data_IF_503560662317
#
_entry.id   IF_503560662317
#
_cell.length_a   1.000
_cell.length_b   1.000
_cell.length_c   1.000
_cell.angle_alpha   90.00
_cell.angle_beta   90.00
_cell.angle_gamma   90.00
#
_symmetry.space_group_name_H-M   'P 1'
#
loop_
_entity.id
_entity.type
_entity.pdbx_description
1 polymer ?
#
# COMPACT_ATOMS: atom_id res chain seq x y z
N UNK A 1 -25.54 -19.84 -0.60
CA UNK A 1 -26.36 -18.97 0.36
C UNK A 1 -25.63 -17.86 0.37
N UNK A 2 -26.71 -16.35 0.72
CA UNK A 2 -26.74 -15.12 0.53
C UNK A 2 -25.72 -15.38 2.22
N UNK A 3 -24.58 -14.23 2.47
CA UNK A 3 -24.23 -13.46 3.39
C UNK A 3 -24.20 -12.19 3.65
N UNK A 4 -24.26 -12.33 5.27
CA UNK A 4 -24.27 -10.67 5.65
C UNK A 4 -23.10 -10.18 6.00
N UNK A 5 -22.83 -9.06 5.69
CA UNK A 5 -21.98 -7.94 5.85
C UNK A 5 -22.10 -7.26 7.35
N UNK A 6 -20.64 -7.13 8.09
CA UNK A 6 -20.85 -6.21 8.63
C UNK A 6 -19.54 -5.48 9.33
N UNK A 7 -19.54 -4.59 10.05
CA UNK A 7 -17.99 -4.29 10.80
C UNK A 7 -18.40 -4.50 12.16
N UNK A 8 -17.06 -4.58 12.85
CA UNK A 8 -16.60 -4.95 13.86
C UNK A 8 -16.71 -3.99 14.40
N UNK A 9 -15.90 -2.59 13.26
CA UNK A 9 -16.25 -1.20 14.18
C UNK A 9 -17.00 -0.27 12.99
N UNK A 10 -18.11 0.15 13.33
CA UNK A 10 -18.62 0.80 12.22
C UNK A 10 -18.23 2.47 12.16
N UNK A 11 -17.32 2.54 13.18
CA UNK A 11 -17.07 4.61 12.97
C UNK A 11 -15.24 4.37 12.54
N UNK A 12 -15.22 5.03 11.58
CA UNK A 12 -14.00 5.58 10.98
C UNK A 12 -13.93 7.07 10.76
N UNK A 13 -12.54 7.38 11.72
CA UNK A 13 -12.30 8.97 11.48
C UNK A 13 -11.86 8.77 9.53
N UNK A 14 -12.28 9.25 8.88
CA UNK A 14 -11.48 9.77 7.44
C UNK A 14 -10.94 11.10 7.66
N UNK A 15 -9.75 10.93 7.36
CA UNK A 15 -8.61 12.52 7.22
C UNK A 15 -8.88 13.04 6.06
N UNK A 16 -9.13 14.34 6.65
CA UNK A 16 -9.54 14.96 5.62
C UNK A 16 -8.58 15.39 4.50
N UNK A 17 -8.92 15.58 3.40
CA UNK A 17 -8.05 16.00 2.13
C UNK A 17 -7.02 16.84 2.19
N UNK A 18 -7.25 18.15 2.77
CA UNK A 18 -6.68 18.93 3.10
C UNK A 18 -5.13 19.09 4.10
N UNK A 19 -5.79 18.02 5.57
CA UNK A 19 -4.60 17.88 6.03
C UNK A 19 -3.61 16.60 5.89
N UNK A 20 -4.31 15.87 4.71
CA UNK A 20 -3.35 14.78 4.22
C UNK A 20 -2.64 15.56 3.15
N UNK A 21 -2.90 16.39 2.59
CA UNK A 21 -2.45 17.42 0.88
C UNK A 21 -0.88 18.20 1.99
N UNK A 22 -1.13 18.58 3.10
CA UNK A 22 -0.33 19.38 4.45
C UNK A 22 0.56 18.47 4.72
N UNK A 23 0.91 16.78 5.04
CA UNK A 23 1.15 16.29 5.45
C UNK A 23 2.30 15.50 3.93
N UNK A 24 1.81 16.04 3.13
CA UNK A 24 2.53 15.33 1.83
C UNK A 24 3.09 16.46 0.88
N UNK A 25 3.30 17.67 1.21
CA UNK A 25 3.52 19.31 0.57
C UNK A 25 4.66 19.39 0.78
N UNK A 26 5.73 18.60 1.78
CA UNK A 26 6.84 19.43 1.95
C UNK A 26 8.01 19.38 0.55
N UNK A 27 7.55 17.99 -0.21
CA UNK A 27 8.21 17.48 -1.07
C UNK A 27 7.84 17.26 -2.63
N UNK A 28 6.79 17.66 -2.83
CA UNK A 28 5.81 17.78 -4.81
C UNK A 28 5.20 18.70 -4.63
N UNK A 29 5.03 19.31 -5.97
CA UNK A 29 4.17 20.14 -6.40
C UNK A 29 2.44 19.91 -5.59
N UNK A 30 1.66 21.00 -5.66
CA UNK A 30 0.67 20.71 -4.68
C UNK A 30 -0.39 20.13 -5.35
N UNK A 31 -0.17 19.64 -6.35
CA UNK A 31 -1.61 18.77 -7.05
C UNK A 31 -1.27 17.21 -7.12
N UNK A 32 0.24 17.24 -6.97
CA UNK A 32 0.75 15.25 -6.57
C UNK A 32 0.61 15.38 -4.95
N UNK A 33 0.35 16.18 -4.28
CA UNK A 33 0.41 16.33 -2.51
C UNK A 33 -0.96 15.34 -2.64
N UNK A 34 -1.50 16.43 -3.28
CA UNK A 34 -3.91 16.47 -3.36
C UNK A 34 -3.66 15.06 -3.82
N UNK A 35 -2.97 14.56 -4.70
CA UNK A 35 -3.59 13.11 -5.37
C UNK A 35 -2.82 12.13 -4.24
N UNK A 36 -1.61 12.64 -3.92
CA UNK A 36 -1.26 11.16 -2.77
C UNK A 36 -1.87 11.10 -2.16
N UNK A 37 -2.97 12.16 -1.60
CA UNK A 37 -4.00 12.51 -0.67
C UNK A 37 -5.17 12.37 -0.51
N UNK A 38 -5.42 11.58 -1.87
CA UNK A 38 -6.90 10.95 -1.86
C UNK A 38 -6.60 9.39 -2.01
N UNK A 39 -5.06 9.32 -2.57
CA UNK A 39 -5.15 7.75 -2.49
C UNK A 39 -4.91 7.37 -1.46
N UNK A 40 -3.89 8.11 -0.34
CA UNK A 40 -3.71 7.53 0.93
C UNK A 40 -5.51 7.79 1.81
N UNK A 41 -6.46 8.69 1.58
CA UNK A 41 -7.63 8.36 1.85
C UNK A 41 -8.17 7.32 1.96
N UNK A 42 -8.03 6.64 0.19
CA UNK A 42 -8.62 5.58 0.27
C UNK A 42 -7.72 3.84 0.70
N UNK A 43 -6.46 4.12 1.21
CA UNK A 43 -5.77 3.25 1.42
C UNK A 43 -6.25 3.30 3.16
N UNK A 44 -6.51 4.09 3.50
CA UNK A 44 -6.81 4.18 5.21
C UNK A 44 -8.37 3.48 5.36
N UNK A 45 -9.24 3.85 4.38
CA UNK A 45 -10.35 2.44 4.28
C UNK A 45 -10.18 1.27 4.05
N UNK A 46 -9.30 1.34 3.09
CA UNK A 46 -9.21 -0.15 2.77
C UNK A 46 -8.50 -0.97 3.83
N UNK A 47 -7.69 -0.26 4.80
CA UNK A 47 -6.87 -1.06 5.44
C UNK A 47 -8.03 -0.89 6.83
N UNK A 48 -8.97 -0.08 6.88
CA UNK A 48 -10.08 -0.48 8.12
C UNK A 48 -11.47 -1.61 7.61
N UNK A 49 -11.77 -1.24 6.36
CA UNK A 49 -12.11 -2.75 5.65
C UNK A 49 -11.44 -3.86 5.97
N UNK A 50 -10.33 -4.21 5.50
CA UNK A 50 -9.43 -5.31 6.01
C UNK A 50 -9.87 -5.40 7.60
N UNK A 51 -9.33 -5.03 8.50
CA UNK A 51 -9.18 -5.23 9.58
C UNK A 51 -10.65 -5.27 9.96
N UNK A 52 -11.68 -4.64 9.92
CA UNK A 52 -12.98 -4.98 10.87
C UNK A 52 -14.14 -5.71 10.05
N UNK A 53 -14.14 -5.96 8.65
CA UNK A 53 -15.08 -6.51 7.82
C UNK A 53 -15.33 -8.00 8.16
N UNK A 54 -16.43 -8.21 8.73
CA UNK A 54 -17.06 -9.91 8.84
C UNK A 54 -18.00 -10.12 8.06
N UNK A 55 -18.47 -11.49 8.23
CA UNK A 55 -19.60 -12.19 7.44
C UNK A 55 -20.21 -13.34 8.56
N UNK A 56 -21.47 -13.13 8.27
CA UNK A 56 -22.09 -14.09 8.52
C UNK A 56 -23.33 -14.85 7.53
N UNK A 57 -23.40 -16.04 7.78
CA UNK A 57 -24.55 -16.44 6.43
C UNK A 57 -25.92 -16.32 7.24
N UNK A 58 -26.84 -15.66 5.65
CA UNK A 58 -27.91 -14.72 5.81
C UNK A 58 -29.24 -15.72 6.74
N UNK A 59 -29.13 -16.86 6.82
CA UNK A 59 -29.67 -17.87 7.05
C UNK A 59 -29.82 -18.29 8.68
N UNK A 60 -28.40 -18.26 9.13
CA UNK A 60 -28.22 -18.11 10.83
C UNK A 60 -27.80 -16.53 11.10
N UNK A 61 -28.36 -15.39 11.24
CA UNK A 61 -27.91 -14.42 11.77
C UNK A 61 -27.16 -14.79 13.56
N UNK A 62 -27.94 -15.56 14.39
CA UNK A 62 -27.76 -15.94 15.27
C UNK A 62 -26.09 -16.33 15.74
N UNK A 63 -25.44 -16.73 14.46
CA UNK A 63 -23.63 -17.06 14.76
C UNK A 63 -22.65 -15.66 14.66
N UNK A 64 -22.19 -15.80 15.34
CA UNK A 64 -20.76 -14.86 16.05
C UNK A 64 -20.00 -14.31 14.10
N UNK A 65 -20.31 -13.18 13.64
CA UNK A 65 -19.07 -12.83 12.25
C UNK A 65 -18.02 -13.41 12.56
N UNK A 66 -17.64 -14.09 11.53
CA UNK A 66 -16.00 -14.36 11.64
C UNK A 66 -15.70 -13.50 10.30
N UNK A 67 -14.19 -13.25 10.28
CA UNK A 67 -13.61 -12.72 9.16
C UNK A 67 -13.76 -13.42 8.11
N UNK A 68 -13.79 -12.73 6.90
CA UNK A 68 -14.24 -13.01 5.34
C UNK A 68 -13.16 -13.89 4.53
N UNK A 69 -13.72 -14.82 3.47
CA UNK A 69 -13.12 -15.73 3.27
C UNK A 69 -11.62 -14.94 2.68
N UNK A 70 -10.81 -16.01 2.55
CA UNK A 70 -9.62 -15.44 1.52
C UNK A 70 -9.35 -14.90 0.30
N UNK A 71 -10.29 -15.60 -0.44
CA UNK A 71 -10.43 -14.61 -1.91
C UNK A 71 -11.10 -13.30 -1.38
N UNK A 72 -11.95 -12.96 -0.76
CA UNK A 72 -12.35 -11.33 -0.65
C UNK A 72 -11.49 -10.71 0.29
N UNK A 73 -10.92 -11.27 1.32
CA UNK A 73 -9.65 -10.80 1.59
C UNK A 73 -8.60 -10.31 0.66
N UNK A 74 -7.99 -11.27 0.11
CA UNK A 74 -7.44 -10.86 -1.46
C UNK A 74 -7.51 -9.50 -1.84
N UNK A 75 -8.87 -9.47 -2.24
CA UNK A 75 -9.29 -8.24 -3.02
C UNK A 75 -9.21 -7.27 -2.07
N UNK A 76 -9.55 -7.00 -1.17
CA UNK A 76 -9.39 -6.12 -0.09
C UNK A 76 -7.80 -5.56 -0.26
N UNK A 77 -7.45 -6.59 0.55
CA UNK A 77 -4.96 -6.62 0.06
C UNK A 77 -5.06 -5.82 -1.05
N UNK A 78 -5.54 -6.69 -2.23
CA UNK A 78 -4.93 -6.48 -3.44
C UNK A 78 -4.69 -4.39 -3.21
N UNK A 79 -5.87 -4.39 -3.37
CA UNK A 79 -6.53 -2.70 -3.43
C UNK A 79 -5.66 -1.75 -2.77
N UNK A 80 -5.28 -2.28 -1.28
CA UNK A 80 -4.79 -1.91 -0.37
C UNK A 80 -3.26 -1.59 -1.17
N UNK A 81 -2.43 -2.80 -1.41
CA UNK A 81 -1.10 -2.47 -1.99
C UNK A 81 -1.19 -1.72 -3.09
N UNK A 82 -2.07 -2.01 -3.77
CA UNK A 82 -2.10 -0.70 -5.54
C UNK A 82 -2.05 0.37 -5.02
N UNK A 83 -2.95 1.17 -3.92
CA UNK A 83 -2.95 2.19 -3.73
C UNK A 83 -1.37 2.61 -2.75
N UNK A 84 -1.24 1.93 -2.03
CA UNK A 84 0.32 2.25 -1.36
C UNK A 84 1.51 2.27 -2.60
N UNK A 85 1.43 1.41 -3.68
CA UNK A 85 2.33 1.19 -4.98
C UNK A 85 2.37 2.61 -5.69
N UNK A 86 0.91 3.11 -5.79
CA UNK A 86 0.77 4.81 -6.76
C UNK A 86 1.01 5.64 -5.53
N UNK A 87 0.66 5.52 -4.24
CA UNK A 87 1.93 6.77 -3.51
C UNK A 87 2.98 6.70 -3.68
N UNK A 88 3.98 5.10 -3.48
CA UNK A 88 5.59 5.21 -3.70
C UNK A 88 5.74 5.71 -4.83
N UNK A 89 4.90 5.23 -6.00
CA UNK A 89 5.14 5.54 -7.51
C UNK A 89 5.31 7.11 -7.26
N UNK A 90 4.08 8.10 -6.90
CA UNK A 90 4.12 9.52 -7.02
C UNK A 90 5.58 9.93 -5.92
N UNK A 91 5.36 9.76 -4.70
CA UNK A 91 6.42 10.04 -4.26
C UNK A 91 8.02 9.70 -4.44
N UNK A 92 8.33 8.79 -4.83
CA UNK A 92 9.62 8.16 -5.15
C UNK A 92 10.16 8.73 -6.26
N UNK A 93 8.86 9.11 -7.64
CA UNK A 93 9.22 10.20 -8.36
C UNK A 93 9.47 11.17 -8.17
N UNK A 94 8.98 12.37 -7.10
CA UNK A 94 9.07 13.35 -7.02
C UNK A 94 10.01 13.55 -6.17
N UNK A 95 10.37 12.87 -5.06
CA UNK A 95 11.80 12.83 -5.04
C UNK A 95 13.09 12.24 -5.33
N UNK A 96 12.91 11.57 -6.12
CA UNK A 96 14.03 11.13 -7.57
C UNK A 96 14.23 12.22 -8.42
N UNK A 97 13.22 13.33 -9.06
CA UNK A 97 13.28 14.64 -9.41
C UNK A 97 14.24 15.60 -8.55
N UNK A 98 13.76 15.74 -7.60
CA UNK A 98 14.56 16.63 -6.68
C UNK A 98 16.29 16.51 -6.27
N UNK A 99 16.11 14.98 -6.19
CA UNK A 99 17.62 14.22 -6.68
C UNK A 99 18.34 14.75 -7.83
N UNK A 100 17.55 15.08 -9.14
CA UNK A 100 18.27 14.43 -10.01
C UNK A 100 18.48 13.41 -10.83
N UNK A 101 17.84 12.14 -11.12
CA UNK A 101 17.97 10.96 -10.73
C UNK A 101 17.49 10.81 -12.06
N UNK A 102 16.58 11.57 -12.20
CA UNK A 102 16.26 11.37 -13.83
C UNK A 102 17.18 11.96 -14.59
N UNK A 103 17.05 11.14 -16.11
CA UNK A 103 17.31 11.97 -17.39
C UNK A 103 17.38 13.34 -17.90
N UNK A 104 15.89 13.54 -18.02
CA UNK A 104 15.29 14.49 -18.35
C UNK A 104 13.91 14.59 -17.21
N UNK A 105 13.04 16.07 -17.16
CA UNK A 105 12.38 16.87 -16.65
C UNK A 105 10.91 15.70 -16.64
N UNK A 106 10.41 15.12 -15.92
CA UNK A 106 9.10 14.17 -15.33
C UNK A 106 9.42 12.95 -16.45
N UNK A 107 10.58 12.07 -16.29
CA UNK A 107 10.84 11.01 -16.92
C UNK A 107 10.08 10.10 -15.69
N UNK A 108 10.47 10.24 -14.66
CA UNK A 108 10.31 9.31 -13.69
C UNK A 108 9.25 9.10 -13.48
N UNK A 109 7.91 10.00 -13.78
CA UNK A 109 6.72 9.30 -13.77
C UNK A 109 6.26 8.79 -14.65
N UNK A 110 6.76 8.88 -15.72
CA UNK A 110 6.45 7.82 -17.12
C UNK A 110 6.97 6.39 -16.31
N UNK A 111 7.86 6.23 -15.45
CA UNK A 111 8.09 4.68 -15.10
C UNK A 111 7.59 4.05 -14.24
N UNK A 112 7.29 2.80 -14.70
CA UNK A 112 6.34 1.60 -13.87
C UNK A 112 7.25 1.43 -12.57
N UNK A 113 6.56 0.93 -11.11
CA UNK A 113 7.24 0.78 -10.21
C UNK A 113 8.71 -0.23 -9.87
N UNK A 114 8.48 -1.53 -10.68
CA UNK A 114 9.54 -2.10 -11.07
C UNK A 114 11.08 -1.07 -11.92
N UNK A 115 10.94 0.20 -12.39
CA UNK A 115 11.70 0.45 -13.52
C UNK A 115 11.93 1.87 -12.42
N UNK A 116 11.12 2.14 -11.69
CA UNK A 116 11.76 3.48 -10.57
C UNK A 116 12.11 2.76 -9.42
N UNK A 117 11.95 1.94 -9.13
CA UNK A 117 12.92 0.52 -8.51
C UNK A 117 14.42 0.82 -8.67
N UNK A 118 14.44 0.86 -9.96
CA UNK A 118 15.93 0.56 -10.45
C UNK A 118 15.95 2.02 -10.66
N UNK A 119 15.69 3.02 -10.68
CA UNK A 119 16.63 4.47 -10.34
C UNK A 119 17.01 4.12 -8.76
N UNK A 120 16.44 3.83 -7.82
CA UNK A 120 16.56 4.15 -6.49
C UNK A 120 17.77 3.20 -6.25
N UNK A 121 18.63 1.78 -7.19
CA UNK A 121 19.48 1.37 -6.94
C UNK A 121 20.83 2.44 -7.58
N UNK A 122 22.15 1.85 -6.90
CA UNK A 122 23.15 2.32 -7.40
C UNK A 122 24.20 1.21 -6.94
N UNK A 123 25.02 0.60 -7.81
CA UNK A 123 25.77 -0.41 -7.86
C UNK A 123 25.01 -1.82 -7.54
N UNK A 124 24.15 -1.74 -7.81
CA UNK A 124 22.92 -3.00 -7.18
C UNK A 124 22.80 -3.07 -5.47
N UNK A 125 22.87 -2.01 -4.80
CA UNK A 125 22.94 -1.61 -3.78
C UNK A 125 21.33 -0.44 -3.65
N UNK A 126 20.26 -0.45 -2.96
CA UNK A 126 19.25 0.67 -2.48
C UNK A 126 20.41 1.62 -1.98
N UNK A 127 19.89 2.84 -2.78
CA UNK A 127 19.83 4.64 -2.15
C UNK A 127 19.99 4.42 -0.43
N UNK A 128 20.37 5.17 0.21
CA UNK A 128 20.43 5.65 1.15
C UNK A 128 19.31 5.74 2.06
N UNK A 129 18.33 6.30 1.07
CA UNK A 129 17.58 7.15 1.68
C UNK A 129 16.21 5.94 1.63
N UNK A 130 16.31 4.99 0.61
CA UNK A 130 15.48 4.14 0.53
C UNK A 130 15.53 2.81 0.77
N UNK A 131 17.14 2.63 1.91
CA UNK A 131 17.73 1.27 2.22
C UNK A 131 16.66 0.71 3.12
N UNK A 132 16.29 2.02 4.27
CA UNK A 132 15.34 1.06 5.17
C UNK A 132 14.17 0.68 4.84
N UNK A 133 13.49 1.06 4.02
CA UNK A 133 12.33 0.33 3.39
C UNK A 133 12.27 -0.45 1.80
N UNK A 134 13.61 -1.03 1.74
CA UNK A 134 13.86 -1.52 0.45
C UNK A 134 13.22 -2.97 0.30
N UNK A 135 13.15 -3.66 1.05
CA UNK A 135 12.37 -5.05 1.57
C UNK A 135 11.49 -4.60 1.17
N UNK A 136 10.52 -3.85 1.78
CA UNK A 136 9.12 -3.72 1.75
C UNK A 136 8.52 -3.69 0.61
N UNK A 137 9.95 -2.23 -0.17
CA UNK A 137 9.54 -1.78 -1.42
C UNK A 137 9.39 -3.24 -2.70
N UNK A 138 10.35 -4.43 -2.20
CA UNK A 138 10.17 -5.39 -2.95
C UNK A 138 8.50 -6.81 -2.51
N UNK A 139 8.31 -6.50 -1.35
CA UNK A 139 7.32 -6.40 -0.69
C UNK A 139 5.76 -6.26 -1.83
N UNK A 140 5.83 -4.77 -2.21
CA UNK A 140 4.91 -4.24 -2.73
C UNK A 140 4.98 -4.70 -4.06
N UNK A 141 6.11 -4.51 -4.55
CA UNK A 141 6.48 -5.33 -6.28
C UNK A 141 5.77 -6.76 -6.72
N UNK A 142 6.53 -7.56 -6.02
CA UNK A 142 5.39 -8.66 -5.84
C UNK A 142 4.27 -9.32 -5.70
N UNK A 143 3.55 -8.24 -4.85
CA UNK A 143 1.84 -8.73 -4.67
C UNK A 143 1.04 -7.46 -5.23
N UNK A 144 1.66 -6.54 -5.67
CA UNK A 144 0.32 -5.89 -6.77
C UNK A 144 0.43 -6.60 -7.65
N UNK A 145 0.63 -7.44 -8.00
CA UNK A 145 -0.27 -8.39 -9.00
C UNK A 145 -1.29 -9.56 -8.47
N UNK A 146 -0.41 -10.59 -7.22
CA UNK A 146 -0.69 -11.44 -6.92
C UNK A 146 -0.85 -12.13 -5.53
N UNK A 147 -1.70 -11.29 -4.85
CA UNK A 147 -1.39 -11.72 -3.13
C UNK A 147 -1.74 -13.27 -2.75
N UNK A 148 -2.37 -13.92 -3.14
CA UNK A 148 -2.54 -15.23 -2.87
C UNK A 148 -2.23 -16.31 -4.14
N UNK A 149 -2.26 -15.51 -5.59
CA UNK A 149 -2.00 -16.70 -6.70
C UNK A 149 -0.75 -16.97 -6.65
N UNK A 150 0.45 -16.76 -5.85
CA UNK A 150 1.62 -16.74 -5.42
C UNK A 150 1.67 -18.29 -4.73
N UNK A 151 1.38 -18.02 -3.47
CA UNK A 151 1.24 -19.47 -2.89
C UNK A 151 0.44 -20.26 -3.46
N UNK A 152 -0.69 -20.42 -4.04
CA UNK A 152 -1.00 -21.49 -5.13
C UNK A 152 -0.27 -22.17 -5.87
N UNK A 153 0.61 -21.60 -6.34
CA UNK A 153 2.25 -21.85 -7.23
C UNK A 153 3.00 -22.88 -6.20
N UNK A 154 2.83 -22.28 -4.96
CA UNK A 154 4.60 -22.67 -4.09
C UNK A 154 3.71 -24.17 -4.03
N UNK A 155 3.86 -25.26 -4.42
CA UNK A 155 3.52 -26.52 -3.96
C UNK A 155 4.15 -27.21 -3.00
N UNK A 156 5.45 -26.57 -1.98
CA UNK A 156 5.60 -26.80 -0.43
C UNK A 156 5.13 -25.87 0.71
N UNK A 157 4.49 -25.06 0.25
CA UNK A 157 4.18 -24.15 1.46
C UNK A 157 3.21 -24.34 2.35
N UNK A 158 1.77 -24.85 1.12
CA UNK A 158 0.74 -24.71 1.61
C UNK A 158 -0.14 -23.51 2.32
N UNK A 159 -1.46 -23.92 2.45
CA UNK A 159 -2.37 -22.67 3.09
C UNK A 159 -1.56 -21.86 4.25
N UNK A 160 -1.03 -22.45 5.06
CA UNK A 160 -0.56 -22.28 6.40
C UNK A 160 0.39 -20.96 6.33
N UNK A 161 0.21 -20.09 7.29
CA UNK A 161 0.77 -18.87 7.52
C UNK A 161 0.15 -17.64 6.45
N UNK A 162 -1.21 -18.00 5.70
CA UNK A 162 -1.19 -16.81 5.15
C UNK A 162 -2.09 -15.15 5.47
N UNK A 163 -2.27 -15.70 6.72
CA UNK A 163 -3.09 -14.33 7.70
C UNK A 163 -1.33 -13.50 8.28
N UNK A 164 -0.60 -14.79 8.30
CA UNK A 164 0.68 -13.97 8.50
C UNK A 164 1.23 -13.25 7.56
N UNK A 165 1.26 -13.57 6.46
CA UNK A 165 1.70 -13.35 5.34
C UNK A 165 0.88 -11.81 5.08
N UNK A 166 -0.48 -11.94 5.32
CA UNK A 166 -1.13 -10.86 4.74
C UNK A 166 -0.85 -9.48 5.88
N UNK A 167 -0.65 -10.00 7.19
CA UNK A 167 -0.07 -8.90 8.20
C UNK A 167 1.38 -8.24 7.83
N UNK A 168 2.08 -9.03 7.16
CA UNK A 168 3.57 -8.82 6.83
C UNK A 168 3.16 -7.93 5.38
N UNK A 169 2.18 -8.27 4.42
CA UNK A 169 2.38 -7.20 3.45
C UNK A 169 1.58 -6.06 4.23
N UNK A 170 0.60 -5.97 4.91
CA UNK A 170 0.04 -4.87 5.61
C UNK A 170 0.77 -3.79 6.22
N UNK A 171 1.90 -4.60 7.01
CA UNK A 171 3.01 -3.53 7.68
C UNK A 171 4.14 -3.11 6.45
N UNK A 172 4.26 -3.99 5.75
CA UNK A 172 5.07 -3.35 4.67
C UNK A 172 4.77 -2.14 4.24
N UNK A 173 3.39 -2.00 3.67
CA UNK A 173 2.75 -1.40 3.08
C UNK A 173 2.48 0.28 4.05
N UNK A 174 2.42 0.19 4.90
CA UNK A 174 2.67 1.44 6.01
C UNK A 174 3.52 1.41 6.07
N UNK A 175 4.41 1.38 6.58
CA UNK A 175 5.86 1.46 6.58
C UNK A 175 6.29 1.73 5.59
N UNK A 176 6.22 1.64 4.36
CA UNK A 176 6.79 2.57 2.65
C UNK A 176 6.53 3.70 3.27
N UNK A 177 4.75 3.95 3.20
CA UNK A 177 4.22 5.32 3.33
C UNK A 177 4.39 6.07 4.24
N UNK A 178 4.65 5.30 5.70
CA UNK A 178 5.23 6.35 6.31
C UNK A 178 6.68 7.02 6.39
N UNK A 179 7.49 6.33 6.05
CA UNK A 179 9.11 6.57 5.53
C UNK A 179 9.12 7.83 4.53
N UNK A 180 8.36 7.08 3.20
CA UNK A 180 8.44 8.28 2.50
C UNK A 180 7.61 9.51 2.33
N UNK A 181 6.45 9.81 3.60
CA UNK A 181 6.15 10.56 4.01
C UNK A 181 6.88 11.47 4.89
N UNK A 182 7.93 11.03 5.83
CA UNK A 182 8.58 11.27 6.72
C UNK A 182 10.19 11.97 5.59
N UNK A 183 10.24 11.69 4.52
CA UNK A 183 11.67 11.61 3.53
C UNK A 183 10.82 13.17 3.19
N UNK A 184 9.75 13.26 2.26
CA UNK A 184 9.12 14.47 2.24
C UNK A 184 8.97 16.02 2.61
N UNK A 185 8.77 15.47 4.21
CA UNK A 185 8.78 17.03 5.25
C UNK A 185 10.05 16.98 5.72
N UNK A 186 11.29 16.34 5.13
CA UNK A 186 12.91 16.40 5.88
C UNK A 186 13.56 17.06 5.31
N UNK A 187 13.22 17.70 3.74
CA UNK A 187 13.81 18.35 2.26
C UNK A 187 13.45 19.99 2.91
N UNK A 188 13.41 20.79 4.00
CA UNK A 188 13.34 22.38 4.26
C UNK A 188 14.68 22.86 4.08
#
# INVERSE_FOLDING_TARGET
MPRKFTLDDDEFDIPSIDWLELNWGGAANRNLAREIGFQEQFRKLFRFTFSNLRSVPAENPGLNPIRLSLSVRAGVLKTYVLLTVSIAEGALSALGEERNLGRREGELYDRTFGQLLGVWKENEEPRPEVAAIWDDLQVLKRYRNYVHLNRAADDDGGWQGILENEEQIVGSCDRVVDHLRDMCHVFR
#
